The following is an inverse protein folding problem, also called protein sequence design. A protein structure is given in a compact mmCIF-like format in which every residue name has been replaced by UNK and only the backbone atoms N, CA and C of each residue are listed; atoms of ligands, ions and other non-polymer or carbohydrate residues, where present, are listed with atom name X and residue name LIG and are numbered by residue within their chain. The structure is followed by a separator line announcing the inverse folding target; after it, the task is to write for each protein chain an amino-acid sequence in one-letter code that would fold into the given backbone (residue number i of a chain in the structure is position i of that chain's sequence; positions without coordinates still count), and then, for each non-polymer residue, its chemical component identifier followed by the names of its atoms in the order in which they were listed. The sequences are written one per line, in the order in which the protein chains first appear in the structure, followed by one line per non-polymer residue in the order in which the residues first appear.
data_IF_988872827029
#
_entry.id   IF_988872827029
#
_cell.length_a   1.000
_cell.length_b   1.000
_cell.length_c   1.000
_cell.angle_alpha   90.00
_cell.angle_beta   90.00
_cell.angle_gamma   90.00
#
_symmetry.space_group_name_H-M   'P 1'
#
loop_
_entity.id
_entity.type
_entity.pdbx_description
1 polymer ?
#
# COMPACT_ATOMS: atom_id res chain seq x y z
N UNK A 1 2.68 7.89 -27.41
CA UNK A 1 1.70 7.02 -26.64
C UNK A 1 2.60 7.10 -25.02
N UNK A 2 1.39 6.66 -23.98
CA UNK A 2 1.91 6.21 -22.60
C UNK A 2 1.09 4.99 -21.91
N UNK A 3 2.07 4.97 -20.81
CA UNK A 3 2.12 3.15 -20.49
C UNK A 3 1.50 3.42 -18.55
N UNK A 4 0.87 2.54 -18.38
CA UNK A 4 -0.05 2.21 -16.95
C UNK A 4 0.08 0.59 -16.46
N UNK A 5 0.34 0.21 -15.66
CA UNK A 5 -0.27 -1.01 -15.29
C UNK A 5 -1.59 -1.15 -14.94
N UNK A 6 -1.90 -2.59 -15.39
CA UNK A 6 -3.26 -3.22 -14.96
C UNK A 6 -3.41 -4.58 -14.00
N UNK A 7 -2.74 -4.69 -13.05
CA UNK A 7 -3.13 -6.00 -12.02
C UNK A 7 -4.03 -6.24 -11.25
N UNK A 8 -4.99 -6.99 -11.62
CA UNK A 8 -5.88 -7.69 -10.56
C UNK A 8 -5.62 -8.28 -9.74
N UNK A 9 -6.70 -7.68 -8.80
CA UNK A 9 -6.56 -8.74 -7.66
C UNK A 9 -7.90 -9.80 -7.07
N UNK A 10 -8.05 -10.70 -7.80
CA UNK A 10 -9.14 -11.39 -7.46
C UNK A 10 -9.67 -11.50 -6.36
N UNK A 11 -8.76 -12.42 -5.30
CA UNK A 11 -8.66 -12.73 -3.85
C UNK A 11 -9.57 -11.45 -3.43
N UNK A 12 -9.06 -10.23 -3.93
CA UNK A 12 -9.91 -8.66 -3.37
C UNK A 12 -11.03 -8.26 -4.02
N UNK A 13 -11.28 -9.07 -5.24
CA UNK A 13 -12.60 -8.62 -5.96
C UNK A 13 -12.96 -8.25 -6.84
N UNK A 14 -11.72 -7.94 -7.64
CA UNK A 14 -11.49 -7.35 -9.10
C UNK A 14 -12.00 -8.57 -9.73
N UNK A 15 -12.31 -8.05 -11.23
CA UNK A 15 -12.35 -9.36 -11.86
C UNK A 15 -11.09 -9.40 -12.55
N UNK A 16 -11.08 -10.89 -12.98
CA UNK A 16 -10.00 -11.79 -13.36
C UNK A 16 -9.28 -10.81 -15.13
N UNK A 17 -8.32 -10.28 -15.30
CA UNK A 17 -7.67 -10.12 -16.32
C UNK A 17 -7.97 -9.82 -17.71
N UNK A 18 -8.39 -10.85 -18.20
CA UNK A 18 -9.51 -11.33 -19.31
C UNK A 18 -10.58 -10.65 -19.57
N UNK A 19 -11.59 -10.43 -18.15
CA UNK A 19 -12.77 -10.17 -18.34
C UNK A 19 -12.72 -8.61 -18.09
N UNK A 20 -11.68 -8.01 -17.67
CA UNK A 20 -11.20 -6.18 -17.69
C UNK A 20 -10.66 -6.14 -18.76
N UNK A 21 -9.81 -6.69 -19.59
CA UNK A 21 -9.80 -6.20 -21.12
C UNK A 21 -11.03 -6.91 -21.90
N UNK A 22 -11.73 -7.40 -22.14
CA UNK A 22 -13.02 -7.94 -22.60
C UNK A 22 -13.85 -6.84 -22.62
N UNK A 23 -13.87 -6.09 -21.17
CA UNK A 23 -15.01 -5.30 -20.92
C UNK A 23 -14.02 -3.55 -21.67
N UNK A 24 -13.06 -3.52 -21.38
CA UNK A 24 -12.48 -2.15 -22.00
C UNK A 24 -12.62 -2.31 -24.06
N UNK A 25 -12.04 -3.35 -23.93
CA UNK A 25 -12.47 -3.91 -25.58
C UNK A 25 -13.44 -3.33 -26.06
N UNK A 26 -14.96 -3.80 -25.28
CA UNK A 26 -16.10 -2.97 -25.25
C UNK A 26 -16.29 -1.79 -25.52
N UNK A 27 -15.76 -0.73 -24.77
CA UNK A 27 -15.62 0.27 -24.43
C UNK A 27 -16.37 0.37 -22.74
N UNK A 28 -16.37 0.27 -22.40
CA UNK A 28 -16.49 0.14 -20.46
C UNK A 28 -14.86 -0.47 -19.67
N UNK A 29 -15.11 0.51 -18.94
CA UNK A 29 -14.12 0.39 -17.80
C UNK A 29 -14.38 -0.32 -16.38
N UNK A 30 -13.68 -1.01 -15.71
CA UNK A 30 -13.85 -1.30 -14.78
C UNK A 30 -13.36 0.18 -13.54
N UNK A 31 -12.87 -0.06 -12.34
CA UNK A 31 -12.64 0.84 -11.19
C UNK A 31 -11.03 0.63 -12.18
N UNK A 32 -10.63 -0.48 -12.20
CA UNK A 32 -8.63 -0.51 -12.11
C UNK A 32 -9.22 -0.25 -13.88
N UNK A 33 -8.98 -0.52 -14.64
CA UNK A 33 -8.84 0.27 -16.40
C UNK A 33 -8.90 1.30 -16.56
N UNK A 34 -10.05 2.14 -15.69
CA UNK A 34 -10.25 3.60 -15.46
C UNK A 34 -9.41 4.53 -15.12
N UNK A 35 -8.36 4.04 -14.40
CA UNK A 35 -7.31 4.16 -13.41
C UNK A 35 -6.23 3.99 -13.86
N UNK A 36 -5.76 3.01 -14.73
CA UNK A 36 -5.13 2.76 -15.79
C UNK A 36 -4.75 3.88 -16.98
N UNK A 37 -6.23 3.80 -17.56
CA UNK A 37 -5.94 4.96 -18.82
C UNK A 37 -5.53 6.22 -18.37
N UNK A 38 -6.19 6.47 -16.94
CA UNK A 38 -6.60 7.76 -16.21
C UNK A 38 -4.45 8.12 -16.68
N UNK A 39 -4.01 6.91 -15.89
CA UNK A 39 -2.23 7.36 -15.47
C UNK A 39 -1.64 6.93 -17.08
N UNK A 40 -2.12 6.00 -17.73
CA UNK A 40 -1.54 5.89 -19.33
C UNK A 40 -1.57 7.53 -19.75
N UNK A 41 -2.40 8.14 -19.81
CA UNK A 41 -2.76 9.43 -20.41
C UNK A 41 -1.84 10.61 -19.98
N UNK A 42 -1.70 10.15 -18.23
CA UNK A 42 -0.51 11.36 -17.92
C UNK A 42 0.76 11.03 -18.28
N UNK A 43 1.13 9.78 -18.32
CA UNK A 43 2.43 9.37 -18.54
C UNK A 43 2.35 9.94 -20.32
N UNK A 44 1.55 9.50 -21.05
CA UNK A 44 1.49 10.04 -22.57
C UNK A 44 2.05 11.52 -22.73
N UNK A 45 1.46 12.50 -21.50
CA UNK A 45 1.44 13.62 -21.88
C UNK A 45 2.61 14.15 -21.32
N UNK A 46 3.39 13.96 -20.26
CA UNK A 46 4.56 13.80 -19.43
C UNK A 46 5.83 13.14 -20.59
N UNK A 47 5.93 12.23 -21.67
CA UNK A 47 6.58 11.51 -22.05
C UNK A 47 6.49 12.79 -23.60
N UNK A 48 4.97 13.40 -24.42
CA UNK A 48 5.46 14.44 -25.61
C UNK A 48 6.36 15.45 -24.67
N UNK A 49 6.23 15.97 -23.39
CA UNK A 49 6.62 17.26 -23.35
C UNK A 49 8.21 16.86 -22.35
N UNK A 50 8.89 15.51 -22.70
CA UNK A 50 9.76 14.80 -22.38
C UNK A 50 10.13 15.15 -20.90
N UNK A 51 9.00 15.17 -19.81
CA UNK A 51 8.70 15.56 -18.26
C UNK A 51 9.00 14.18 -17.74
N UNK A 52 10.11 14.04 -16.42
CA UNK A 52 9.59 12.82 -15.63
C UNK A 52 8.95 13.66 -14.55
N UNK A 53 7.98 12.74 -14.37
CA UNK A 53 6.46 13.18 -13.53
C UNK A 53 7.08 13.12 -11.97
N UNK A 54 8.21 12.17 -11.35
CA UNK A 54 8.68 12.23 -10.30
C UNK A 54 9.77 13.17 -9.93
N UNK A 55 10.96 13.56 -10.86
CA UNK A 55 11.92 14.05 -10.41
C UNK A 55 11.91 15.13 -9.94
N UNK A 56 11.14 16.00 -10.47
CA UNK A 56 10.74 17.45 -9.08
C UNK A 56 9.81 17.57 -7.66
N UNK A 57 9.68 16.00 -7.39
CA UNK A 57 8.49 15.30 -6.77
C UNK A 57 9.28 15.39 -5.37
N UNK A 58 8.76 15.69 -3.86
CA UNK A 58 9.06 14.78 -2.76
C UNK A 58 8.22 14.00 -2.29
N UNK A 59 9.02 12.76 -2.28
CA UNK A 59 7.92 11.55 -2.67
C UNK A 59 8.11 11.02 -0.64
N UNK A 60 6.81 10.80 -0.32
CA UNK A 60 7.00 10.10 1.01
C UNK A 60 7.83 8.83 1.39
N UNK A 61 8.17 8.92 2.26
CA UNK A 61 8.92 7.61 2.44
C UNK A 61 8.10 6.55 2.39
N UNK A 62 8.43 5.08 2.27
CA UNK A 62 7.64 3.87 2.41
C UNK A 62 8.24 3.41 3.70
N UNK A 63 7.11 2.58 4.08
CA UNK A 63 7.00 1.58 5.32
C UNK A 63 7.66 0.03 4.50
N UNK A 64 8.50 -0.62 4.81
CA UNK A 64 8.61 -1.51 3.95
C UNK A 64 7.91 -2.83 4.78
N UNK A 65 7.38 -3.78 4.06
CA UNK A 65 6.70 -5.17 4.10
C UNK A 65 6.99 -6.19 4.41
N UNK A 66 6.38 -6.74 5.61
CA UNK A 66 6.41 -8.41 5.83
C UNK A 66 5.54 -9.45 5.53
N UNK A 67 5.31 -9.91 4.78
CA UNK A 67 4.31 -10.24 3.83
C UNK A 67 3.87 -11.66 4.85
N UNK A 68 5.04 -12.67 5.36
CA UNK A 68 4.47 -13.23 6.18
C UNK A 68 6.00 -12.85 7.42
N UNK A 69 5.29 -13.38 8.89
CA UNK A 69 5.67 -13.24 10.10
C UNK A 69 6.22 -14.21 10.09
N UNK A 70 7.30 -14.59 10.11
CA UNK A 70 8.28 -16.05 10.73
C UNK A 70 9.65 -16.07 11.56
N UNK A 71 10.55 -16.72 11.66
CA UNK A 71 11.68 -16.57 12.30
C UNK A 71 12.63 -15.53 11.30
N UNK A 72 12.63 -15.81 10.16
CA UNK A 72 13.10 -15.63 8.92
C UNK A 72 13.03 -13.59 8.80
N UNK A 73 11.44 -13.36 9.19
CA UNK A 73 11.42 -11.97 8.75
C UNK A 73 12.00 -11.12 10.05
N UNK A 74 12.36 -11.56 11.10
CA UNK A 74 13.19 -10.61 12.20
C UNK A 74 14.12 -10.16 11.34
N UNK A 75 15.12 -11.31 11.39
CA UNK A 75 16.32 -11.08 10.44
C UNK A 75 15.97 -9.97 9.03
N UNK A 76 15.18 -10.02 8.29
CA UNK A 76 14.83 -9.25 7.76
C UNK A 76 14.60 -7.41 7.84
N UNK A 77 13.74 -7.86 8.62
CA UNK A 77 12.78 -6.60 9.63
C UNK A 77 14.77 -5.80 10.29
N UNK A 78 15.35 -6.52 10.69
CA UNK A 78 17.03 -6.03 11.12
C UNK A 78 17.66 -5.31 10.07
N UNK A 79 17.47 -6.20 8.63
CA UNK A 79 18.08 -5.82 7.92
C UNK A 79 17.79 -4.43 6.98
N UNK A 80 16.42 -4.34 6.90
CA UNK A 80 15.58 -2.80 6.52
C UNK A 80 15.71 -1.91 7.42
N UNK A 81 15.77 -2.45 9.17
CA UNK A 81 15.85 -1.67 10.11
C UNK A 81 17.36 -0.36 9.88
N UNK A 82 17.90 -1.28 9.67
CA UNK A 82 19.71 -0.82 9.22
C UNK A 82 19.94 0.08 8.20
N UNK A 83 19.44 -0.07 7.30
CA UNK A 83 18.85 0.71 6.06
C UNK A 83 17.95 1.65 6.07
N UNK A 84 17.82 2.14 7.21
CA UNK A 84 17.06 3.40 7.20
C UNK A 84 15.54 3.12 7.24
N UNK A 85 14.74 2.19 7.49
CA UNK A 85 13.60 2.04 7.49
C UNK A 85 12.58 2.13 8.91
N UNK A 86 11.63 3.19 9.38
CA UNK A 86 11.23 3.24 10.29
C UNK A 86 9.62 2.26 10.84
N UNK A 87 8.80 2.43 9.27
CA UNK A 87 7.95 1.48 9.26
C UNK A 87 7.78 0.38 8.87
N UNK A 88 7.03 -0.30 9.28
CA UNK A 88 6.87 -2.10 9.30
C UNK A 88 5.57 -2.45 9.15
N UNK A 89 4.71 -2.69 7.83
CA UNK A 89 3.39 -3.22 7.56
C UNK A 89 3.87 -4.95 7.71
N UNK A 90 2.87 -5.33 8.33
CA UNK A 90 2.82 -6.72 8.61
C UNK A 90 1.73 -7.30 8.60
N UNK A 91 1.86 -8.52 7.77
CA UNK A 91 0.19 -8.91 7.36
C UNK A 91 0.37 -10.45 8.70
N UNK A 92 -0.87 -10.46 9.02
CA UNK A 92 -1.54 -11.29 10.23
C UNK A 92 -2.52 -11.76 10.02
N UNK A 93 -2.85 -12.78 10.94
CA UNK A 93 -3.74 -13.78 11.01
C UNK A 93 -4.08 -15.14 10.19
N UNK A 94 -3.10 -15.65 10.13
CA UNK A 94 -2.70 -17.28 9.29
C UNK A 94 -2.37 -17.75 10.48
N UNK A 95 -1.71 -17.39 11.57
CA UNK A 95 -1.23 -18.23 12.82
C UNK A 95 -0.91 -17.39 14.00
N UNK A 96 -2.54 -16.51 14.18
CA UNK A 96 -2.56 -15.47 14.86
C UNK A 96 -1.43 -15.67 16.40
N UNK A 97 -1.78 -16.83 16.90
CA UNK A 97 -0.48 -16.93 18.48
C UNK A 97 0.86 -16.92 18.17
N UNK A 98 1.11 -17.75 17.08
CA UNK A 98 2.55 -17.65 16.76
C UNK A 98 3.31 -16.20 16.23
N UNK A 99 2.40 -16.05 15.32
CA UNK A 99 2.58 -14.36 14.95
C UNK A 99 2.50 -13.55 16.05
N UNK A 100 1.46 -13.71 17.03
CA UNK A 100 1.55 -12.69 18.36
C UNK A 100 2.97 -12.62 18.79
N UNK A 101 3.91 -13.84 18.90
CA UNK A 101 5.23 -14.13 19.95
C UNK A 101 6.15 -13.51 19.48
N UNK A 102 6.13 -13.64 17.88
CA UNK A 102 6.83 -12.84 17.28
C UNK A 102 7.00 -11.71 17.10
N UNK A 103 5.96 -10.86 17.17
CA UNK A 103 5.62 -9.44 17.11
C UNK A 103 5.73 -8.76 18.25
N UNK A 104 5.96 -9.24 19.54
CA UNK A 104 6.06 -9.71 20.75
C UNK A 104 7.83 -8.58 20.64
N UNK A 105 8.88 -10.15 20.33
CA UNK A 105 9.63 -9.99 19.87
C UNK A 105 10.26 -8.82 18.99
N UNK A 106 9.56 -8.39 18.31
CA UNK A 106 10.07 -7.67 17.14
C UNK A 106 9.90 -6.10 17.67
N UNK A 107 8.73 -5.56 18.27
CA UNK A 107 8.85 -4.50 19.48
C UNK A 107 9.54 -4.26 19.95
N UNK A 108 9.86 -5.57 21.03
CA UNK A 108 11.09 -5.09 21.69
C UNK A 108 12.56 -5.15 21.18
N UNK A 109 12.81 -5.54 19.94
CA UNK A 109 14.00 -5.96 19.16
C UNK A 109 14.40 -3.85 18.82
N UNK A 110 13.01 -3.73 18.19
CA UNK A 110 12.95 -2.57 17.00
C UNK A 110 12.20 -1.22 17.42
N UNK A 111 12.52 -0.50 19.22
CA UNK A 111 11.90 -0.21 20.34
C UNK A 111 11.13 1.22 19.41
N UNK A 112 12.00 2.03 18.58
CA UNK A 112 12.17 3.05 17.76
C UNK A 112 10.91 2.82 16.25
N UNK A 113 10.96 1.89 16.03
CA UNK A 113 10.48 1.32 15.22
C UNK A 113 8.33 1.38 15.19
N UNK A 114 8.04 1.88 13.65
CA UNK A 114 6.10 1.75 13.92
C UNK A 114 5.82 0.61 12.96
N UNK A 115 5.22 0.03 13.66
CA UNK A 115 4.60 -1.55 12.78
C UNK A 115 2.65 -0.96 12.82
N UNK A 116 2.50 -1.36 11.52
CA UNK A 116 1.17 -1.63 10.90
C UNK A 116 0.97 -2.68 10.44
N UNK A 117 -0.38 -3.00 11.66
CA UNK A 117 -0.66 -4.56 11.27
C UNK A 117 -1.58 -4.37 10.46
N UNK A 118 -1.48 -5.17 9.65
CA UNK A 118 -2.64 -5.94 8.47
C UNK A 118 -3.31 -7.00 8.71
N UNK A 119 -4.62 -7.24 8.86
CA UNK A 119 -5.28 -8.55 9.36
C UNK A 119 -6.44 -9.03 7.70
N UNK A 120 -6.96 -8.15 6.95
CA UNK A 120 -7.35 -8.31 5.53
C UNK A 120 -8.68 -8.85 6.21
N UNK A 121 -9.15 -8.21 7.38
CA UNK A 121 -10.46 -8.53 7.64
C UNK A 121 -10.61 -10.55 8.40
N UNK A 122 -9.41 -10.93 8.25
CA UNK A 122 -9.77 -12.19 9.10
C UNK A 122 -9.73 -12.52 10.74
N UNK A 123 -9.81 -11.52 11.21
CA UNK A 123 -10.70 -11.76 13.24
C UNK A 123 -11.61 -11.58 13.18
N UNK A 124 -12.86 -12.17 13.91
CA UNK A 124 -13.05 -11.27 14.48
C UNK A 124 -13.70 -10.44 15.60
N UNK A 125 -14.91 -10.05 15.91
CA UNK A 125 -14.47 -8.86 17.03
C UNK A 125 -13.53 -9.13 18.06
N UNK A 126 -14.27 -10.20 18.79
CA UNK A 126 -13.76 -11.00 19.58
C UNK A 126 -12.10 -11.33 19.93
N UNK A 127 -12.18 -11.92 19.00
CA UNK A 127 -10.36 -12.46 18.66
C UNK A 127 -9.71 -11.09 18.79
N UNK A 128 -10.02 -10.06 18.03
CA UNK A 128 -9.42 -8.79 17.93
C UNK A 128 -9.37 -8.42 19.27
N UNK A 129 -10.16 -7.84 20.15
CA UNK A 129 -10.36 -7.53 21.36
C UNK A 129 -9.32 -8.38 22.38
N UNK A 130 -9.37 -9.35 21.93
CA UNK A 130 -8.52 -10.41 22.65
C UNK A 130 -7.14 -10.17 22.33
N UNK A 131 -6.59 -10.10 21.44
CA UNK A 131 -5.54 -10.05 20.76
C UNK A 131 -4.82 -8.22 21.32
N UNK A 132 -5.92 -7.44 21.44
CA UNK A 132 -5.38 -6.02 21.78
C UNK A 132 -4.98 -5.91 23.38
N UNK A 133 -6.06 -6.71 24.01
CA UNK A 133 -5.42 -7.03 25.68
C UNK A 133 -3.99 -7.10 25.99
N UNK A 134 -3.74 -8.27 24.68
CA UNK A 134 -2.81 -8.89 25.28
C UNK A 134 -1.23 -8.00 24.41
N UNK A 135 -2.05 -6.82 23.80
CA UNK A 135 -0.31 -6.25 22.87
C UNK A 135 -0.75 -4.76 23.38
N UNK A 136 -1.51 -4.49 24.51
CA UNK A 136 -1.70 -3.18 25.49
C UNK A 136 -0.03 -2.51 26.08
N UNK A 137 0.74 -3.33 26.46
CA UNK A 137 1.89 -2.73 26.73
C UNK A 137 2.64 -2.35 25.33
N UNK A 138 2.05 -2.38 23.98
CA UNK A 138 3.01 -2.35 22.60
C UNK A 138 2.08 -0.99 21.82
N UNK A 139 1.19 -0.02 22.71
CA UNK A 139 0.36 0.98 21.74
C UNK A 139 1.39 2.02 21.44
N UNK A 140 2.63 2.60 21.97
CA UNK A 140 3.14 3.62 21.50
C UNK A 140 3.98 2.74 19.92
N UNK A 141 4.38 1.56 20.01
CA UNK A 141 4.86 0.87 18.81
C UNK A 141 4.15 0.99 17.62
N UNK A 142 2.74 0.73 17.98
CA UNK A 142 2.02 0.61 16.56
C UNK A 142 1.59 1.60 15.99
N UNK A 143 1.63 1.88 15.11
CA UNK A 143 0.74 3.27 14.15
C UNK A 143 -0.35 2.92 13.39
N UNK A 144 -0.77 2.05 13.06
CA UNK A 144 -2.65 1.69 12.92
C UNK A 144 -2.48 0.07 13.08
N UNK A 145 -3.99 -0.34 13.01
CA UNK A 145 -3.92 -1.72 12.52
C UNK A 145 -5.05 -1.59 11.61
N UNK A 146 -5.25 -2.54 10.41
CA UNK A 146 -5.83 -1.81 8.60
C UNK A 146 -6.59 -3.33 9.25
N UNK A 147 -8.00 -2.79 8.42
CA UNK A 147 -9.03 -4.04 8.70
C UNK A 147 -8.74 -5.43 9.30
N UNK A 148 -9.18 -5.46 11.06
CA UNK A 148 -8.79 -5.88 11.66
C UNK A 148 -10.18 -7.07 11.51
N UNK A 149 -11.31 -7.04 11.58
CA UNK A 149 -12.67 -7.69 10.69
C UNK A 149 -13.38 -6.90 10.23
N UNK A 150 -15.01 -7.44 9.66
CA UNK A 150 -15.26 -6.56 8.46
C UNK A 150 -15.96 -5.57 9.49
N UNK A 151 -15.80 -4.23 8.86
CA UNK A 151 -16.17 -3.00 8.90
C UNK A 151 -17.68 -2.94 9.68
N UNK A 152 -17.64 -2.00 10.84
CA UNK A 152 -18.91 -2.06 11.68
C UNK A 152 -18.23 -0.74 12.46
N UNK A 153 -19.54 0.64 11.88
CA UNK A 153 -19.06 1.76 12.67
C UNK A 153 -18.70 2.22 14.17
N UNK A 154 -19.82 1.21 14.85
CA UNK A 154 -20.01 1.24 16.14
C UNK A 154 -19.23 0.38 16.88
N UNK A 155 -18.83 -0.45 16.69
CA UNK A 155 -17.54 -1.82 17.00
C UNK A 155 -16.38 -0.69 16.65
N UNK A 156 -15.82 -0.35 15.80
CA UNK A 156 -14.71 0.07 15.34
C UNK A 156 -14.37 1.15 16.31
N UNK A 157 -15.47 2.43 16.34
CA UNK A 157 -15.13 3.46 16.93
C UNK A 157 -15.24 3.36 18.91
N UNK A 158 -16.30 2.06 19.37
CA UNK A 158 -15.78 2.01 20.60
C UNK A 158 -14.20 1.15 20.92
N UNK A 159 -13.63 0.37 19.95
CA UNK A 159 -12.42 -0.22 19.78
C UNK A 159 -11.29 1.00 20.28
N UNK A 160 -11.50 2.37 19.07
CA UNK A 160 -10.58 3.18 19.44
C UNK A 160 -10.52 4.00 20.19
N UNK A 161 -11.83 3.93 20.76
CA UNK A 161 -11.73 4.85 22.06
C UNK A 161 -11.34 4.38 23.39
N UNK A 162 -11.45 3.15 23.10
CA UNK A 162 -10.90 1.41 24.39
C UNK A 162 -9.69 1.40 24.72
N UNK A 163 -9.36 1.27 23.58
CA UNK A 163 -8.16 0.38 23.06
C UNK A 163 -6.83 1.70 23.29
N UNK A 164 -7.05 2.97 22.51
CA UNK A 164 -6.67 4.24 22.30
C UNK A 164 -5.62 4.14 21.20
N UNK A 165 -6.13 3.28 20.23
CA UNK A 165 -5.30 2.63 18.81
C UNK A 165 -5.96 3.35 17.69
N UNK A 166 -5.13 3.45 16.57
CA UNK A 166 -5.74 3.87 15.18
C UNK A 166 -6.38 2.95 14.73
N UNK A 167 -7.38 3.01 13.88
CA UNK A 167 -7.80 1.89 12.92
C UNK A 167 -7.32 2.43 11.47
N UNK A 168 -7.36 1.56 10.64
CA UNK A 168 -7.22 2.10 9.36
C UNK A 168 -8.19 1.04 8.68
N UNK A 169 -8.74 2.00 7.24
CA UNK A 169 -9.41 0.75 6.56
C UNK A 169 -9.06 0.86 5.05
N UNK A 170 -8.89 -0.26 4.45
CA UNK A 170 -8.29 -0.76 2.77
C UNK A 170 -9.50 -1.14 2.29
N UNK A 171 -10.23 -2.69 2.61
CA UNK A 171 -10.86 -3.12 1.58
C UNK A 171 -12.43 -1.80 1.84
N UNK A 172 -12.05 -1.62 3.19
CA UNK A 172 -13.84 -1.06 3.59
C UNK A 172 -13.64 0.98 3.83
N UNK A 173 -12.68 1.06 2.62
CA UNK A 173 -12.17 2.70 2.27
C UNK A 173 -13.43 3.58 2.49
N UNK A 174 -14.63 3.07 1.49
CA UNK A 174 -15.67 4.08 1.23
C UNK A 174 -16.33 4.15 2.69
N UNK A 175 -16.67 2.91 3.54
CA UNK A 175 -17.59 2.82 4.35
C UNK A 175 -17.11 3.51 5.15
N UNK A 176 -15.81 3.72 5.73
CA UNK A 176 -14.86 4.22 6.75
C UNK A 176 -14.80 6.14 6.42
N UNK A 177 -15.03 6.45 5.24
CA UNK A 177 -14.67 7.56 4.82
C UNK A 177 -15.46 8.70 5.56
N UNK A 178 -14.78 9.87 6.13
CA UNK A 178 -15.11 10.68 7.08
C UNK A 178 -15.78 10.42 8.07
N UNK A 179 -15.41 9.14 8.81
CA UNK A 179 -15.40 8.55 10.08
C UNK A 179 -14.39 8.49 10.76
N UNK A 180 -13.55 9.72 11.20
CA UNK A 180 -11.74 9.81 12.45
C UNK A 180 -12.13 8.86 13.52
N UNK A 181 -13.29 8.90 13.77
CA UNK A 181 -14.06 8.48 15.37
C UNK A 181 -13.85 6.56 14.88
N UNK A 182 -14.43 6.17 13.71
CA UNK A 182 -14.33 4.57 13.70
C UNK A 182 -12.64 4.34 13.02
N UNK A 183 -12.32 4.79 11.87
CA UNK A 183 -10.79 4.64 11.74
C UNK A 183 -10.06 5.73 10.94
N UNK A 184 -8.90 6.02 11.89
CA UNK A 184 -8.08 6.99 12.32
C UNK A 184 -7.65 7.66 10.52
N UNK A 185 -7.15 6.18 9.63
CA UNK A 185 -6.46 6.33 8.41
C UNK A 185 -6.91 5.20 7.67
N UNK A 186 -6.83 6.09 6.35
CA UNK A 186 -7.62 5.29 5.13
C UNK A 186 -6.46 5.11 4.27
N UNK A 187 -6.71 3.91 3.88
CA UNK A 187 -5.39 3.13 2.64
C UNK A 187 -6.35 3.36 1.24
N UNK A 188 -5.30 4.23 0.65
CA UNK A 188 -5.47 4.84 -0.72
C UNK A 188 -5.02 4.26 -1.47
N UNK A 189 -5.34 3.12 -2.59
CA UNK A 189 -5.08 2.53 -3.79
C UNK A 189 -4.43 3.25 -4.99
N UNK A 190 -3.82 4.39 -5.51
CA UNK A 190 -3.85 4.59 -7.01
C UNK A 190 -4.55 3.97 -8.16
N UNK A 191 -4.14 3.00 -8.29
CA UNK A 191 -4.64 1.61 -9.06
C UNK A 191 -6.22 1.52 -9.06
N UNK A 192 -7.36 1.66 -8.01
CA UNK A 192 -8.67 1.50 -7.86
C UNK A 192 -9.01 2.87 -7.40
N UNK A 193 -8.53 3.44 -6.69
CA UNK A 193 -9.36 4.95 -5.87
C UNK A 193 -8.81 6.02 -6.48
N UNK A 194 -10.00 6.93 -7.17
CA UNK A 194 -9.66 8.31 -7.33
C UNK A 194 -8.87 9.06 -6.11
N UNK A 195 -7.95 9.95 -5.94
CA UNK A 195 -7.60 10.81 -4.92
C UNK A 195 -8.89 11.90 -4.37
N UNK A 196 -8.97 11.79 -3.51
CA UNK A 196 -10.36 12.60 -2.40
C UNK A 196 -9.57 13.26 -1.34
N UNK A 197 -9.77 14.69 -1.29
CA UNK A 197 -10.01 15.27 -0.15
C UNK A 197 -10.28 14.48 1.43
N UNK A 198 -9.43 14.08 2.01
CA UNK A 198 -10.27 13.68 3.30
C UNK A 198 -10.20 14.67 4.26
N UNK A 199 -11.28 14.42 5.02
CA UNK A 199 -11.46 14.70 6.46
C UNK A 199 -10.48 15.68 7.36
N UNK A 200 -11.04 16.57 8.05
CA UNK A 200 -9.77 16.97 8.96
C UNK A 200 -8.94 16.40 9.82
N UNK A 201 -9.94 15.16 10.16
CA UNK A 201 -10.11 14.30 11.32
C UNK A 201 -8.73 12.96 11.07
N UNK A 202 -9.03 12.71 9.54
CA UNK A 202 -8.32 11.89 9.06
C UNK A 202 -6.99 11.12 8.47
N UNK A 203 -6.22 10.77 8.54
CA UNK A 203 -4.65 10.34 8.04
C UNK A 203 -5.01 9.54 6.69
N UNK A 204 -4.32 10.08 5.18
CA UNK A 204 -4.41 9.27 3.97
C UNK A 204 -2.82 8.79 3.90
N UNK A 205 -3.09 7.45 3.61
CA UNK A 205 -1.66 6.80 3.40
C UNK A 205 -1.77 6.17 2.24
N UNK A 206 -1.06 6.37 1.16
CA UNK A 206 -1.24 5.97 -0.59
C UNK A 206 0.00 4.62 -0.05
N UNK A 207 -0.57 3.61 -1.09
CA UNK A 207 -0.14 2.26 -0.97
C UNK A 207 -0.11 2.03 -2.64
N UNK A 208 0.73 1.48 -3.03
CA UNK A 208 0.59 0.77 -4.28
C UNK A 208 -0.13 -0.47 -4.14
N UNK A 209 -0.81 -1.02 -5.32
CA UNK A 209 -1.28 -2.20 -4.94
C UNK A 209 -0.94 -3.82 -5.25
N UNK A 210 0.40 -3.91 -4.35
CA UNK A 210 1.02 -5.03 -5.16
C UNK A 210 1.23 -5.00 -6.36
N UNK A 211 1.46 -4.27 -6.95
CA UNK A 211 1.22 -4.36 -8.46
C UNK A 211 2.98 -3.95 -9.20
N UNK A 212 2.58 -3.99 -10.46
CA UNK A 212 4.10 -3.99 -11.26
C UNK A 212 4.53 -3.07 -11.44
N UNK A 213 5.97 -2.95 -11.31
CA UNK A 213 7.08 -1.35 -11.23
C UNK A 213 6.30 0.03 -11.49
N UNK A 214 5.84 -0.28 -12.67
CA UNK A 214 5.01 1.13 -13.54
C UNK A 214 3.64 1.44 -12.27
N UNK A 215 3.14 0.29 -11.98
CA UNK A 215 1.98 0.80 -11.22
C UNK A 215 2.85 1.55 -9.68
N UNK A 216 3.66 0.61 -8.75
CA UNK A 216 4.58 1.76 -8.08
C UNK A 216 5.06 2.89 -7.89
N UNK A 217 5.12 3.86 -9.72
CA UNK A 217 5.96 4.69 -9.75
C UNK A 217 4.36 5.64 -10.01
N UNK A 218 2.89 5.24 -10.40
CA UNK A 218 1.89 6.11 -10.45
C UNK A 218 1.89 5.69 -9.25
N UNK A 219 1.97 4.88 -8.16
CA UNK A 219 1.57 5.49 -6.71
C UNK A 219 2.46 5.93 -6.42
N UNK A 220 3.63 6.15 -6.44
CA UNK A 220 4.66 7.02 -5.31
C UNK A 220 4.11 8.44 -5.90
N UNK A 221 3.73 9.16 -7.55
CA UNK A 221 3.53 10.26 -7.82
C UNK A 221 1.71 10.73 -7.07
N UNK A 222 1.39 10.22 -7.21
CA UNK A 222 0.18 10.23 -6.19
C UNK A 222 0.31 10.85 -4.79
N UNK A 223 1.22 10.27 -4.37
CA UNK A 223 1.35 10.44 -2.69
C UNK A 223 2.04 11.38 -2.46
N UNK A 224 3.18 11.81 -3.85
CA UNK A 224 3.87 13.53 -3.30
C UNK A 224 2.79 14.50 -3.44
N UNK A 225 1.42 14.33 -3.56
CA UNK A 225 0.27 15.13 -3.95
C UNK A 225 -0.50 15.27 -2.54
N UNK A 226 -0.48 14.12 -2.04
CA UNK A 226 -1.89 13.83 -1.23
C UNK A 226 -0.98 13.19 0.24
N UNK A 227 -0.56 12.61 0.73
CA UNK A 227 0.30 11.90 1.75
C UNK A 227 1.56 12.80 2.19
N UNK A 228 1.30 12.92 3.82
CA UNK A 228 2.54 13.74 4.72
C UNK A 228 3.07 12.55 5.39
N UNK A 229 2.28 11.19 5.27
CA UNK A 229 2.29 10.26 6.03
C UNK A 229 3.44 9.38 5.28
N UNK A 230 4.26 8.21 6.55
CA UNK A 230 4.97 7.28 5.49
C UNK A 230 4.35 6.35 4.50
N UNK A 231 4.26 5.93 3.40
CA UNK A 231 3.38 5.24 2.35
C UNK A 231 3.70 3.97 2.34
N UNK A 232 3.16 3.09 1.15
CA UNK A 232 3.57 1.72 1.00
C UNK A 232 4.10 1.67 -0.58
N UNK A 233 5.22 2.04 -0.77
CA UNK A 233 5.33 2.47 -2.28
C UNK A 233 6.01 1.41 -3.02
N UNK A 234 7.21 0.75 -1.97
CA UNK A 234 7.99 -0.56 -2.12
C UNK A 234 7.64 -1.78 -2.14
N UNK A 235 6.90 -2.46 -3.10
CA UNK A 235 6.03 -3.53 -2.88
C UNK A 235 6.49 -4.50 -4.05
N UNK A 236 8.04 -4.02 -5.19
CA UNK A 236 8.60 -5.02 -5.55
C UNK A 236 9.47 -6.02 -4.76
N UNK A 237 9.91 -5.73 -3.36
CA UNK A 237 10.10 -6.98 -2.97
C UNK A 237 9.62 -8.04 -2.67
N UNK A 238 7.84 -7.88 -2.96
CA UNK A 238 6.94 -9.20 -2.39
C UNK A 238 7.46 -10.05 -3.79
N UNK A 239 8.24 -10.02 -5.01
CA UNK A 239 8.00 -10.51 -6.08
C UNK A 239 9.38 -10.77 -6.04
N UNK A 240 9.63 -11.94 -7.21
CA UNK A 240 10.85 -12.20 -8.00
C UNK A 240 11.38 -10.69 -8.62
N UNK A 241 12.68 -10.39 -8.47
CA UNK A 241 13.11 -9.14 -9.32
C UNK A 241 13.20 -9.82 -10.80
N UNK A 242 12.89 -8.88 -10.95
CA UNK A 242 12.39 -8.68 -12.73
C UNK A 242 13.64 -7.05 -13.10
N UNK A 243 13.56 -7.43 -14.74
CA UNK A 243 14.32 -5.73 -15.31
C UNK A 243 13.68 -4.33 -14.80
N UNK A 244 12.55 -4.53 -14.92
CA UNK A 244 11.65 -3.19 -14.12
C UNK A 244 11.83 -2.75 -12.91
N UNK A 245 11.89 -4.34 -11.67
CA UNK A 245 11.91 -3.69 -10.53
C UNK A 245 13.64 -3.15 -10.41
N UNK A 246 14.57 -4.05 -10.82
CA UNK A 246 16.26 -3.58 -11.45
C UNK A 246 16.06 -2.05 -10.95
N UNK A 247 15.11 -1.14 -11.75
CA UNK A 247 15.16 -0.30 -12.60
C UNK A 247 15.06 0.87 -11.28
N UNK A 248 14.03 -0.07 -10.12
CA UNK A 248 13.33 0.94 -8.96
C UNK A 248 15.25 1.56 -8.15
N UNK A 249 15.55 2.72 -8.21
CA UNK A 249 16.39 3.06 -7.21
C UNK A 249 15.62 3.59 -5.83
N UNK A 250 15.93 2.90 -4.51
CA UNK A 250 15.82 3.60 -3.32
C UNK A 250 16.95 3.95 -2.24
N UNK A 251 16.69 4.48 -1.71
CA UNK A 251 17.77 4.69 -0.42
C UNK A 251 16.65 4.50 0.99
N UNK A 252 17.53 3.53 1.59
CA UNK A 252 16.38 2.95 2.57
C UNK A 252 14.88 2.76 2.06
N UNK A 253 13.99 3.95 3.41
CA UNK A 253 12.35 3.99 2.97
C UNK A 253 12.11 4.83 1.59
N UNK A 254 13.12 5.68 0.92
CA UNK A 254 13.35 6.80 -0.03
C UNK A 254 13.50 6.35 -1.41
N UNK A 255 12.38 6.03 -1.78
CA UNK A 255 12.31 5.85 -4.03
C UNK A 255 12.71 6.95 -4.53
N UNK A 256 13.37 6.68 -5.36
CA UNK A 256 13.91 7.70 -6.61
C UNK A 256 12.86 7.68 -7.93
N UNK A 257 13.02 8.98 -8.53
CA UNK A 257 12.79 8.78 -9.77
C UNK A 257 13.33 7.60 -10.72
N UNK A 258 12.67 6.82 -11.21
CA UNK A 258 13.27 6.22 -12.25
C UNK A 258 13.54 6.65 -14.14
N UNK A 259 14.90 6.28 -14.52
CA UNK A 259 15.42 7.55 -15.61
C UNK A 259 13.72 7.28 -16.34
N UNK A 260 14.00 8.26 -17.46
CA UNK A 260 13.34 8.45 -18.60
C UNK A 260 12.29 9.37 -18.48
N UNK A 261 11.19 9.45 -19.64
CA UNK A 261 10.01 10.18 -19.61
C UNK A 261 8.77 9.73 -19.15
N UNK A 262 7.54 10.46 -18.56
CA UNK A 262 6.40 9.86 -17.86
C UNK A 262 6.90 9.67 -16.53
N UNK A 263 6.62 8.39 -16.21
CA UNK A 263 6.83 7.00 -15.25
C UNK A 263 8.19 6.41 -15.32
N UNK A 264 8.77 7.28 -16.12
CA UNK A 264 10.16 6.43 -16.97
C UNK A 264 10.61 4.92 -17.38
N UNK A 265 11.00 4.41 -17.28
CA UNK A 265 11.06 2.83 -18.03
C UNK A 265 11.41 2.97 -19.45
N UNK A 266 11.86 4.08 -19.87
CA UNK A 266 12.08 4.03 -21.61
C UNK A 266 12.36 3.01 -22.34
N UNK A 267 13.60 2.51 -21.81
CA UNK A 267 14.08 1.47 -22.37
C UNK A 267 13.61 -0.19 -22.48
N UNK A 268 12.94 -0.33 -21.49
CA UNK A 268 12.47 -1.62 -21.29
C UNK A 268 10.93 -1.44 -21.94
N UNK A 269 10.02 -0.43 -21.43
CA UNK A 269 8.77 -0.36 -22.62
C UNK A 269 9.27 0.12 -24.00
N UNK A 270 10.28 0.19 -24.57
CA UNK A 270 10.53 0.29 -26.10
C UNK A 270 10.78 -1.35 -26.90
N UNK A 271 10.97 -2.05 -25.47
CA UNK A 271 11.31 -3.80 -25.86
C UNK A 271 10.80 -4.29 -25.78
N UNK A 272 9.14 -3.90 -25.18
CA UNK A 272 8.10 -4.49 -25.06
C UNK A 272 7.23 -4.64 -26.33
N UNK A 273 6.37 -5.92 -26.35
CA UNK A 273 5.56 -6.36 -27.67
C UNK A 273 4.02 -6.11 -26.80
N UNK A 274 3.18 -5.31 -27.45
CA UNK A 274 2.24 -4.49 -27.36
C UNK A 274 1.25 -5.02 -28.03
N UNK A 275 0.09 -5.87 -27.54
CA UNK A 275 -0.96 -6.60 -27.97
C UNK A 275 -1.61 -5.49 -28.37
N UNK A 276 -2.64 -5.48 -29.52
CA UNK A 276 -3.71 -4.67 -29.24
C UNK A 276 -5.02 -5.56 -29.01
N UNK A 277 -6.03 -4.67 -28.17
CA UNK A 277 -6.89 -5.18 -27.59
C UNK A 277 -8.22 -5.80 -28.44
#
# INVERSE_FOLDING_TARGET
MGYADCHPWEDFGDFPLSTQLELLKNGKCTRLTARSIYFAKADANARANKENLLAARQIPMSHYLISYLDTSALDEMGKAFSNGFTHFKIKLGKELDREEGLLKEAIKHYPNAKFRLDFNSKLSKDQFISFLDRLSFANSSIDYIEDPFAFNYGAWRQIQETFLINLAADGHYKEAYGHPEAAKVLIMKPAIHTLKPVSTGQKLIVTSYLDHPVGQMSAAYMASFAAKEPCGLLSHFTYETNPFAQMIQHQGPWIHAVQGYGFGFDELLNKQQFLPL
#
